data_IF_313388182467
#
_entry.id   IF_313388182467
#
_cell.length_a   1.000
_cell.length_b   1.000
_cell.length_c   1.000
_cell.angle_alpha   90.00
_cell.angle_beta   90.00
_cell.angle_gamma   90.00
#
_symmetry.space_group_name_H-M   'P 1'
#
loop_
_entity.id
_entity.type
_entity.pdbx_description
1 polymer ?
#
# COMPACT_ATOMS: atom_id res chain seq x y z
N UNK A 1 -31.70 -9.77 16.91
CA UNK A 1 -30.70 -10.46 16.79
C UNK A 1 -29.90 -11.18 15.61
N UNK A 2 -29.16 -11.03 15.33
CA UNK A 2 -28.40 -11.91 13.79
C UNK A 2 -27.76 -12.89 14.31
N UNK A 3 -28.50 -14.21 14.35
CA UNK A 3 -28.17 -15.80 15.24
C UNK A 3 -27.24 -16.15 14.16
N UNK A 4 -26.14 -15.55 14.46
CA UNK A 4 -24.69 -16.20 13.44
C UNK A 4 -24.59 -17.49 14.26
N UNK A 5 -24.89 -18.21 15.00
CA UNK A 5 -24.56 -19.55 15.53
C UNK A 5 -25.80 -20.50 14.60
N UNK A 6 -26.52 -20.40 14.32
CA UNK A 6 -27.55 -21.08 13.05
C UNK A 6 -27.08 -21.31 11.90
N UNK A 7 -26.61 -20.08 11.39
CA UNK A 7 -25.84 -19.59 9.81
C UNK A 7 -25.58 -20.67 9.49
N UNK A 8 -25.72 -21.48 7.85
CA UNK A 8 -25.03 -22.48 7.72
C UNK A 8 -23.05 -22.18 7.15
N UNK A 9 -22.82 -22.86 7.49
CA UNK A 9 -20.71 -22.62 7.31
C UNK A 9 -20.81 -21.98 6.22
N UNK A 10 -21.34 -22.37 4.85
CA UNK A 10 -20.92 -21.09 3.75
C UNK A 10 -20.87 -20.09 3.94
N UNK A 11 -22.40 -19.36 4.59
CA UNK A 11 -22.41 -18.56 4.69
C UNK A 11 -22.01 -17.77 5.97
N UNK A 12 -21.20 -17.88 6.68
CA UNK A 12 -20.47 -17.32 7.79
C UNK A 12 -19.06 -17.68 7.38
N UNK A 13 -18.93 -18.36 6.10
CA UNK A 13 -17.35 -18.18 5.52
C UNK A 13 -17.34 -16.88 4.90
N UNK A 14 -18.37 -16.97 3.68
CA UNK A 14 -18.72 -15.63 2.85
C UNK A 14 -18.80 -14.38 3.78
N UNK A 15 -19.63 -13.98 5.11
CA UNK A 15 -19.66 -12.70 5.80
C UNK A 15 -17.90 -12.44 6.57
N UNK A 16 -17.60 -13.81 6.98
CA UNK A 16 -15.98 -13.20 7.31
C UNK A 16 -15.16 -12.64 6.17
N UNK A 17 -15.00 -13.44 4.78
CA UNK A 17 -14.39 -12.75 3.85
C UNK A 17 -14.87 -11.88 3.01
N UNK A 18 -16.31 -11.61 2.96
CA UNK A 18 -16.76 -10.44 2.89
C UNK A 18 -15.69 -9.25 3.67
N UNK A 19 -16.14 -9.25 4.89
CA UNK A 19 -16.01 -8.28 6.13
C UNK A 19 -14.19 -8.10 5.65
N UNK A 20 -13.20 -8.97 5.89
CA UNK A 20 -11.96 -8.95 6.00
C UNK A 20 -11.63 -8.23 4.46
N UNK A 21 -12.50 -8.70 3.64
CA UNK A 21 -12.03 -7.66 2.02
C UNK A 21 -12.46 -6.34 2.15
N UNK A 22 -13.90 -5.89 2.77
CA UNK A 22 -13.86 -4.28 2.92
C UNK A 22 -13.28 -3.73 4.13
N UNK A 23 -12.86 -4.52 4.73
CA UNK A 23 -11.95 -3.79 5.67
C UNK A 23 -10.54 -3.60 4.98
N UNK A 24 -9.70 -4.48 4.12
CA UNK A 24 -8.57 -4.34 3.67
C UNK A 24 -8.83 -3.03 2.73
N UNK A 25 -9.93 -3.03 2.19
CA UNK A 25 -10.13 -2.08 1.00
C UNK A 25 -10.75 -0.62 1.68
N UNK A 26 -10.92 -0.82 2.73
CA UNK A 26 -11.31 0.37 3.64
C UNK A 26 -9.68 1.42 4.20
N UNK A 27 -8.83 -0.09 4.63
CA UNK A 27 -7.66 0.65 4.93
C UNK A 27 -6.95 1.19 3.84
N UNK A 28 -7.05 0.85 2.61
CA UNK A 28 -6.13 0.90 1.45
C UNK A 28 -6.63 2.32 1.22
N UNK A 29 -7.97 2.61 0.90
CA UNK A 29 -8.92 4.09 0.63
C UNK A 29 -8.32 4.94 1.69
N UNK A 30 -8.13 5.09 3.10
CA UNK A 30 -7.52 5.63 4.17
C UNK A 30 -6.22 5.97 4.58
N UNK A 31 -5.44 5.16 3.80
CA UNK A 31 -3.88 5.85 3.51
C UNK A 31 -3.57 6.88 2.93
N UNK A 32 -4.22 7.19 2.29
CA UNK A 32 -4.14 8.33 0.95
C UNK A 32 -4.55 9.37 2.28
N UNK A 33 -5.62 9.57 2.51
CA UNK A 33 -5.91 10.70 3.39
C UNK A 33 -5.36 11.21 4.39
N UNK A 34 -4.87 9.89 4.90
CA UNK A 34 -4.27 10.03 6.57
C UNK A 34 -2.42 10.20 6.04
N UNK A 35 -1.98 9.95 5.09
CA UNK A 35 -0.90 10.56 4.39
C UNK A 35 -1.07 12.09 4.14
N UNK A 36 -2.01 12.53 3.56
CA UNK A 36 -2.33 13.79 2.68
C UNK A 36 -2.33 14.81 4.16
N UNK A 37 -3.48 14.16 5.17
CA UNK A 37 -3.66 15.03 6.51
C UNK A 37 -2.13 15.05 7.54
N UNK A 38 -1.38 13.89 6.99
CA UNK A 38 -0.03 14.12 8.01
C UNK A 38 0.96 15.26 7.23
N UNK A 39 1.03 14.66 6.11
CA UNK A 39 1.85 16.60 5.35
C UNK A 39 1.27 17.36 5.57
N UNK A 40 -0.01 18.08 6.00
CA UNK A 40 -0.90 18.80 6.20
C UNK A 40 -0.21 19.55 7.12
N UNK A 41 -0.21 19.01 8.72
CA UNK A 41 -0.29 19.03 9.50
C UNK A 41 1.21 19.20 9.87
N UNK A 42 2.58 18.49 9.54
CA UNK A 42 3.49 17.74 10.21
C UNK A 42 4.48 18.21 9.59
N UNK A 43 5.17 19.63 9.46
CA UNK A 43 6.28 19.63 8.72
C UNK A 43 7.39 18.64 8.47
N UNK A 44 7.98 17.91 9.56
CA UNK A 44 8.74 17.15 9.75
C UNK A 44 8.43 15.41 9.25
N UNK A 45 7.25 15.14 8.71
CA UNK A 45 6.63 14.52 8.13
C UNK A 45 6.66 14.30 6.94
N UNK A 46 6.60 15.55 6.22
CA UNK A 46 6.66 16.00 4.94
C UNK A 46 8.28 15.93 3.97
N UNK A 47 9.18 16.02 5.40
CA UNK A 47 10.07 16.10 5.22
C UNK A 47 10.65 14.67 5.18
N UNK A 48 10.14 13.76 5.68
CA UNK A 48 10.31 12.43 5.65
C UNK A 48 9.66 11.55 4.64
N UNK A 49 8.83 12.56 4.24
CA UNK A 49 8.52 11.61 3.11
C UNK A 49 9.02 12.08 1.56
N UNK A 50 9.36 13.30 1.46
CA UNK A 50 10.18 13.99 0.27
C UNK A 50 11.73 12.84 0.26
N UNK A 51 12.48 12.96 1.82
CA UNK A 51 13.59 12.07 1.64
C UNK A 51 13.88 10.45 1.17
N UNK A 52 12.31 9.96 1.57
CA UNK A 52 12.39 8.68 1.08
C UNK A 52 11.38 8.39 -0.20
N UNK A 53 11.23 9.10 -1.01
CA UNK A 53 10.55 9.15 -1.90
C UNK A 53 12.24 9.28 -3.12
N UNK A 54 12.73 10.31 -2.56
CA UNK A 54 14.16 10.64 -3.37
C UNK A 54 15.20 9.16 -3.38
N UNK A 55 15.31 8.53 -2.25
CA UNK A 55 15.83 7.33 -1.85
C UNK A 55 15.15 6.40 -2.87
N UNK A 56 14.23 6.49 -2.95
CA UNK A 56 12.83 5.36 -3.96
C UNK A 56 13.40 5.57 -5.15
N UNK A 57 13.51 6.57 -5.95
CA UNK A 57 13.78 7.28 -7.46
C UNK A 57 15.40 6.86 -7.38
N UNK A 58 16.37 7.19 -6.38
CA UNK A 58 17.89 7.16 -6.39
C UNK A 58 17.69 5.81 -6.88
N UNK A 59 17.32 4.62 -6.01
CA UNK A 59 17.16 3.52 -6.25
C UNK A 59 16.87 2.68 -7.88
N UNK A 60 15.22 3.18 -7.63
CA UNK A 60 15.26 2.87 -9.24
C UNK A 60 15.80 3.20 -10.21
N UNK A 61 16.45 4.64 -10.46
CA UNK A 61 17.09 5.09 -11.36
C UNK A 61 18.50 4.35 -11.39
N UNK A 62 19.36 3.46 -10.52
CA UNK A 62 20.35 3.23 -10.63
C UNK A 62 20.20 1.46 -10.74
N UNK A 63 18.99 0.83 -11.06
CA UNK A 63 18.43 0.15 -11.42
C UNK A 63 18.36 -0.13 -13.22
N UNK A 64 17.65 0.90 -13.76
CA UNK A 64 17.48 1.17 -14.94
C UNK A 64 19.05 1.09 -15.58
N UNK A 65 19.48 2.25 -15.00
CA UNK A 65 21.03 2.35 -15.46
C UNK A 65 21.95 0.92 -15.26
N UNK A 66 21.84 0.38 -14.59
CA UNK A 66 22.63 -1.05 -14.54
C UNK A 66 22.16 -2.01 -15.50
N UNK A 67 20.66 -1.95 -15.71
CA UNK A 67 20.41 -2.85 -17.12
C UNK A 67 20.26 -2.13 -18.74
N UNK A 68 20.69 -1.03 -18.20
CA UNK A 68 20.68 -0.01 -20.12
C UNK A 68 22.63 -0.01 -20.29
N UNK A 69 23.73 -0.41 -19.33
CA UNK A 69 24.61 -0.88 -19.22
C UNK A 69 25.25 -2.26 -19.64
N UNK A 70 24.27 -2.61 -19.06
CA UNK A 70 24.26 -4.72 -19.01
C UNK A 70 23.73 -4.44 -20.41
N UNK A 71 23.06 -4.26 -21.13
CA UNK A 71 22.30 -4.56 -22.29
C UNK A 71 23.04 -4.07 -23.62
N UNK A 72 24.00 -2.92 -22.83
CA UNK A 72 25.08 -2.00 -24.58
C UNK A 72 26.29 -2.91 -24.09
N UNK A 73 26.91 -3.73 -22.93
CA UNK A 73 27.70 -4.61 -23.44
C UNK A 73 27.73 -6.17 -23.79
N UNK A 74 26.28 -6.54 -24.12
CA UNK A 74 25.94 -7.37 -24.65
C UNK A 74 26.27 -7.12 -25.97
N UNK A 75 27.17 -8.31 -26.55
CA UNK A 75 27.59 -8.79 -27.95
C UNK A 75 26.53 -8.44 -29.27
#
# INVERSE_FOLDING_TARGET
MIDINNLPFTSKAVLFIGFALGIASFVLFLRYPIILILMKYRPDYREFIKRTIERKNQKKHSYYEKNYLRNRKSP
#
